data_IF_930475152989
#
_entry.id   IF_930475152989
#
_cell.length_a   1.000
_cell.length_b   1.000
_cell.length_c   1.000
_cell.angle_alpha   90.00
_cell.angle_beta   90.00
_cell.angle_gamma   90.00
#
_symmetry.space_group_name_H-M   'P 1'
#
loop_
_entity.id
_entity.type
_entity.pdbx_description
1 polymer ?
#
# COMPACT_ATOMS: atom_id res chain seq x y z
N UNK A 1 -46.66 -28.45 65.36
CA UNK A 1 -46.50 -29.77 63.68
C UNK A 1 -46.30 -28.65 62.81
N UNK A 2 -45.02 -28.34 62.33
CA UNK A 2 -44.92 -27.17 61.29
C UNK A 2 -44.59 -28.61 60.40
N UNK A 3 -44.76 -28.31 59.04
CA UNK A 3 -44.85 -28.82 57.71
C UNK A 3 -43.62 -28.42 57.14
N UNK A 4 -42.85 -29.06 56.52
CA UNK A 4 -41.24 -28.63 56.16
C UNK A 4 -41.92 -28.96 54.40
N UNK A 5 -41.50 -27.79 53.89
CA UNK A 5 -41.79 -27.75 52.25
C UNK A 5 -40.58 -27.05 51.64
N UNK A 6 -39.46 -26.56 51.69
CA UNK A 6 -38.72 -26.17 50.38
C UNK A 6 -37.67 -27.21 50.36
N UNK A 7 -37.59 -27.60 49.09
CA UNK A 7 -36.53 -28.12 47.88
C UNK A 7 -36.85 -27.36 47.10
N UNK A 8 -37.69 -26.66 46.32
CA UNK A 8 -38.28 -26.72 45.17
C UNK A 8 -37.84 -25.61 44.23
N UNK A 9 -38.20 -24.39 44.98
CA UNK A 9 -37.60 -22.80 44.82
C UNK A 9 -36.04 -22.99 44.28
N UNK A 10 -35.44 -23.38 44.71
CA UNK A 10 -33.60 -23.58 45.42
C UNK A 10 -33.56 -23.63 43.58
N UNK A 11 -33.88 -25.15 43.40
CA UNK A 11 -33.73 -26.16 41.88
C UNK A 11 -34.28 -25.14 40.92
N UNK A 12 -34.96 -24.59 40.81
CA UNK A 12 -35.73 -23.46 39.78
C UNK A 12 -34.62 -22.12 39.75
N UNK A 13 -33.92 -21.75 40.46
CA UNK A 13 -33.09 -20.57 40.40
C UNK A 13 -31.75 -20.95 40.05
N UNK A 14 -31.40 -22.17 40.05
CA UNK A 14 -30.02 -23.30 39.61
C UNK A 14 -29.99 -23.03 37.88
N UNK A 15 -31.54 -23.74 37.53
CA UNK A 15 -31.91 -24.29 36.55
C UNK A 15 -31.37 -23.05 35.46
N UNK A 16 -32.18 -21.97 35.87
CA UNK A 16 -32.29 -20.60 35.37
C UNK A 16 -30.94 -19.93 35.32
N UNK A 17 -30.23 -19.50 36.04
CA UNK A 17 -28.39 -19.52 36.27
C UNK A 17 -27.99 -20.09 35.12
N UNK A 18 -28.05 -21.72 34.98
CA UNK A 18 -27.20 -22.46 34.06
C UNK A 18 -27.87 -21.92 32.87
N UNK A 19 -29.11 -21.94 32.46
CA UNK A 19 -29.76 -21.54 31.40
C UNK A 19 -28.89 -19.94 30.70
N UNK A 20 -28.78 -18.98 31.55
CA UNK A 20 -28.02 -17.68 31.22
C UNK A 20 -26.60 -17.76 30.77
N UNK A 21 -26.03 -18.61 32.03
CA UNK A 21 -24.52 -19.20 31.50
C UNK A 21 -24.04 -20.15 29.84
N UNK A 22 -25.31 -20.99 29.31
CA UNK A 22 -25.34 -21.24 28.60
C UNK A 22 -25.49 -19.91 27.30
N UNK A 23 -26.83 -19.32 27.24
CA UNK A 23 -26.83 -18.63 26.47
C UNK A 23 -25.64 -17.68 25.96
N UNK A 24 -25.19 -17.17 27.35
CA UNK A 24 -23.76 -16.37 26.96
C UNK A 24 -22.94 -17.25 26.42
N UNK A 25 -22.69 -18.59 27.19
CA UNK A 25 -21.69 -19.40 26.15
C UNK A 25 -22.02 -19.28 24.39
N UNK A 26 -23.38 -19.79 24.50
CA UNK A 26 -23.32 -20.01 22.76
C UNK A 26 -23.60 -18.42 22.21
N UNK A 27 -24.17 -17.30 22.87
CA UNK A 27 -23.61 -15.78 22.38
C UNK A 27 -22.05 -15.90 22.01
N UNK A 28 -21.60 -15.95 22.88
CA UNK A 28 -19.75 -15.99 22.92
C UNK A 28 -19.17 -17.10 21.93
N UNK A 29 -19.66 -18.17 21.59
CA UNK A 29 -19.15 -19.22 20.77
C UNK A 29 -20.14 -18.60 19.55
N UNK A 30 -21.11 -18.16 19.16
CA UNK A 30 -21.67 -17.65 17.88
C UNK A 30 -20.73 -16.40 17.52
N UNK A 31 -20.13 -15.47 18.09
CA UNK A 31 -19.45 -14.32 18.06
C UNK A 31 -18.11 -15.25 17.59
N UNK A 32 -17.39 -15.48 18.44
CA UNK A 32 -16.41 -16.60 17.97
C UNK A 32 -16.38 -17.30 16.28
N UNK A 33 -17.62 -17.95 16.12
CA UNK A 33 -17.55 -18.24 15.31
C UNK A 33 -18.06 -17.53 14.16
N UNK A 34 -18.50 -16.62 14.05
CA UNK A 34 -18.92 -15.42 13.30
C UNK A 34 -17.92 -14.51 12.99
N UNK A 35 -16.55 -14.53 13.83
CA UNK A 35 -15.36 -13.95 14.22
C UNK A 35 -14.39 -14.83 13.00
N UNK A 36 -14.36 -15.93 13.22
CA UNK A 36 -13.56 -16.87 12.40
C UNK A 36 -13.98 -17.45 11.19
N UNK A 37 -15.22 -17.56 11.26
CA UNK A 37 -15.91 -18.07 10.14
C UNK A 37 -16.84 -17.14 9.09
N UNK A 38 -17.44 -16.18 9.83
CA UNK A 38 -17.44 -15.16 9.26
C UNK A 38 -17.32 -14.70 7.99
N UNK A 39 -17.83 -14.33 6.98
CA UNK A 39 -17.04 -13.95 5.77
C UNK A 39 -16.33 -12.61 6.06
N UNK A 40 -14.83 -12.51 5.42
CA UNK A 40 -14.03 -11.34 6.23
C UNK A 40 -15.31 -10.21 6.50
N UNK A 41 -15.24 -9.58 7.32
CA UNK A 41 -15.69 -8.27 7.56
C UNK A 41 -14.91 -7.10 6.67
N UNK A 42 -14.06 -7.53 5.74
CA UNK A 42 -13.27 -6.69 4.43
C UNK A 42 -14.39 -7.38 3.12
N UNK A 43 -15.00 -8.09 3.15
CA UNK A 43 -15.89 -8.46 1.78
C UNK A 43 -16.88 -7.27 1.62
N UNK A 44 -17.14 -6.36 2.79
CA UNK A 44 -17.68 -4.91 2.03
C UNK A 44 -16.54 -4.54 1.36
N UNK A 45 -15.62 -4.46 0.64
CA UNK A 45 -14.71 -3.74 -0.36
C UNK A 45 -15.55 -2.52 -0.16
N UNK A 46 -15.33 -1.62 0.35
CA UNK A 46 -15.80 0.09 0.47
C UNK A 46 -15.49 0.18 -1.28
N UNK A 47 -16.22 0.63 -1.62
CA UNK A 47 -16.21 0.68 -3.29
C UNK A 47 -14.63 1.75 -3.58
N UNK A 48 -14.13 2.73 -2.71
CA UNK A 48 -13.10 3.42 -2.29
C UNK A 48 -11.35 2.21 -2.45
N UNK A 49 -11.96 1.11 -1.56
CA UNK A 49 -10.43 0.23 -1.41
C UNK A 49 -10.43 -0.57 -2.59
N UNK A 50 -11.56 -1.11 -3.00
CA UNK A 50 -11.31 -1.64 -4.43
C UNK A 50 -10.83 -0.95 -5.78
N UNK A 51 -11.20 0.34 -5.52
CA UNK A 51 -10.41 1.42 -6.86
C UNK A 51 -9.17 1.84 -6.30
N UNK A 52 -8.59 1.75 -5.41
CA UNK A 52 -7.37 2.49 -4.79
C UNK A 52 -6.06 0.95 -5.05
N UNK A 53 -6.90 -0.25 -4.59
CA UNK A 53 -6.65 -1.14 -5.47
C UNK A 53 -6.01 -1.52 -6.89
N UNK A 54 -7.05 -0.89 -7.51
CA UNK A 54 -6.89 -1.51 -9.04
C UNK A 54 -6.22 -0.35 -9.77
N UNK A 55 -5.91 0.83 -9.07
CA UNK A 55 -5.14 1.68 -9.62
C UNK A 55 -3.72 1.73 -9.25
N UNK A 56 -3.15 1.18 -8.23
CA UNK A 56 -2.18 0.53 -7.52
C UNK A 56 -1.77 -0.35 -8.59
N UNK A 57 -2.63 -1.69 -8.43
CA UNK A 57 -1.80 -2.76 -9.65
C UNK A 57 -1.91 -2.08 -10.97
N UNK A 58 -3.04 -1.14 -11.95
CA UNK A 58 -2.62 -0.86 -12.73
C UNK A 58 -1.30 -0.18 -12.95
N UNK A 59 -0.78 0.98 -11.96
CA UNK A 59 0.15 1.76 -11.78
C UNK A 59 1.54 0.76 -12.02
N UNK A 60 1.60 -0.11 -11.07
CA UNK A 60 2.40 -1.42 -10.87
C UNK A 60 2.24 -2.11 -12.24
N UNK A 61 1.47 -2.60 -12.85
CA UNK A 61 1.72 -3.16 -14.22
C UNK A 61 2.53 -2.12 -15.48
N UNK A 62 2.24 -0.70 -15.42
CA UNK A 62 2.74 0.19 -16.01
C UNK A 62 4.24 0.29 -15.91
N UNK A 63 4.29 0.23 -14.42
CA UNK A 63 5.98 0.92 -14.36
C UNK A 63 6.53 -0.87 -14.42
N UNK A 64 6.37 -1.91 -14.24
CA UNK A 64 6.79 -3.20 -15.40
C UNK A 64 7.12 -3.38 -16.06
N UNK A 65 6.04 -2.80 -17.12
CA UNK A 65 6.19 -2.85 -18.32
C UNK A 65 6.98 -2.21 -18.84
N UNK A 66 7.10 -0.26 -18.50
CA UNK A 66 8.47 0.52 -18.85
C UNK A 66 9.66 -0.14 -18.67
N UNK A 67 9.36 -0.57 -17.13
CA UNK A 67 10.99 -0.89 -16.74
C UNK A 67 11.32 -2.49 -17.49
N UNK A 68 11.17 -3.07 -17.92
CA UNK A 68 11.34 -4.31 -18.79
C UNK A 68 11.42 -3.63 -20.18
N UNK A 69 11.15 -2.63 -20.91
CA UNK A 69 11.26 -2.49 -21.84
C UNK A 69 12.38 -1.78 -21.87
N UNK A 70 12.60 -0.63 -21.28
CA UNK A 70 14.07 0.17 -20.64
C UNK A 70 15.05 -0.86 -20.83
N UNK A 71 15.06 -2.23 -20.01
CA UNK A 71 16.00 -2.87 -19.72
C UNK A 71 16.21 -3.82 -21.03
N UNK A 72 15.33 -3.81 -21.68
CA UNK A 72 15.72 -4.92 -22.93
C UNK A 72 16.25 -3.62 -24.03
N UNK A 73 15.71 -2.41 -24.27
CA UNK A 73 16.89 -1.42 -24.75
C UNK A 73 18.04 -1.51 -24.35
N UNK A 74 18.39 -1.42 -23.40
CA UNK A 74 19.37 -1.19 -22.32
C UNK A 74 20.57 -2.67 -22.99
N UNK A 75 20.33 -3.56 -23.05
CA UNK A 75 21.04 -4.92 -23.27
C UNK A 75 20.81 -4.72 -24.93
N UNK A 76 20.24 -4.38 -26.12
CA UNK A 76 20.15 -4.16 -27.47
C UNK A 76 21.67 -3.27 -27.43
N UNK A 77 21.38 -2.07 -26.84
CA UNK A 77 22.17 -1.13 -27.79
C UNK A 77 23.78 -0.42 -26.84
N UNK A 78 23.55 -0.97 -25.11
CA UNK A 78 24.20 -0.75 -24.33
C UNK A 78 24.51 0.41 -23.71
N UNK A 79 24.18 1.49 -24.91
CA UNK A 79 23.58 3.26 -24.37
C UNK A 79 22.58 3.45 -24.59
N UNK A 80 21.80 3.77 -23.37
CA UNK A 80 20.46 4.49 -23.88
C UNK A 80 20.42 5.61 -23.58
N UNK A 81 19.78 6.14 -25.01
CA UNK A 81 20.09 7.63 -25.01
C UNK A 81 18.86 8.31 -23.79
N UNK A 82 19.42 9.32 -23.29
CA UNK A 82 18.55 10.08 -22.45
C UNK A 82 17.40 10.79 -22.58
N UNK A 83 16.78 10.79 -24.04
CA UNK A 83 15.53 11.69 -24.90
C UNK A 83 14.93 10.74 -24.73
N UNK A 84 15.26 9.54 -25.13
CA UNK A 84 14.07 8.19 -24.99
C UNK A 84 14.00 7.56 -24.00
N UNK A 85 15.06 7.52 -23.28
CA UNK A 85 14.30 7.02 -21.84
C UNK A 85 13.52 7.99 -20.68
N UNK A 86 13.34 9.36 -20.81
CA UNK A 86 12.65 10.14 -20.55
C UNK A 86 11.05 9.76 -21.16
N UNK A 87 11.40 10.19 -22.68
CA UNK A 87 9.58 9.85 -23.25
C UNK A 87 9.30 8.20 -22.64
N UNK A 88 10.17 7.65 -22.42
CA UNK A 88 9.43 6.05 -22.29
C UNK A 88 8.74 5.56 -20.41
N UNK A 89 9.42 6.96 -19.60
CA UNK A 89 9.15 6.54 -18.52
C UNK A 89 7.93 7.31 -17.64
N UNK A 90 6.65 6.91 -17.51
CA UNK A 90 5.55 7.48 -16.66
C UNK A 90 6.12 7.91 -15.51
N UNK A 91 7.00 7.48 -14.81
CA UNK A 91 7.37 7.29 -13.06
C UNK A 91 9.09 7.80 -13.02
N UNK A 92 9.53 8.07 -11.94
CA UNK A 92 10.85 8.33 -11.67
C UNK A 92 11.22 7.07 -11.86
N UNK A 93 12.43 7.03 -12.87
CA UNK A 93 13.16 5.54 -13.07
C UNK A 93 14.84 5.86 -13.13
N UNK A 94 15.31 4.55 -12.84
CA UNK A 94 16.37 4.79 -12.67
C UNK A 94 17.45 3.45 -13.09
N UNK A 95 18.58 3.78 -14.34
CA UNK A 95 18.80 2.54 -15.07
C UNK A 95 20.62 2.75 -14.58
N UNK A 96 20.59 1.79 -14.03
CA UNK A 96 22.22 1.45 -13.68
C UNK A 96 22.82 -0.34 -14.31
N UNK A 97 23.97 0.56 -14.86
CA UNK A 97 24.84 -0.50 -15.53
C UNK A 97 26.03 -1.07 -14.81
N UNK A 98 26.53 -2.61 -14.57
CA UNK A 98 27.34 -2.50 -13.73
C UNK A 98 27.66 -1.91 -12.54
N UNK A 99 26.30 -1.59 -11.58
CA UNK A 99 26.38 -1.33 -10.69
C UNK A 99 26.49 0.54 -10.43
N UNK A 100 26.43 0.63 -12.04
CA UNK A 100 26.69 2.71 -11.83
C UNK A 100 25.60 2.87 -12.46
N UNK A 101 25.04 4.07 -11.86
CA UNK A 101 23.74 4.89 -12.49
C UNK A 101 24.22 5.23 -13.85
N UNK A 102 23.76 4.76 -15.00
CA UNK A 102 24.06 5.03 -16.11
C UNK A 102 22.69 6.58 -16.62
N UNK A 103 21.62 6.32 -16.12
CA UNK A 103 20.42 6.91 -16.73
C UNK A 103 19.16 7.13 -15.58
N UNK A 104 18.64 8.42 -15.75
CA UNK A 104 17.49 8.82 -15.00
C UNK A 104 16.69 9.18 -15.44
N UNK A 105 15.31 8.76 -14.98
CA UNK A 105 13.84 9.84 -15.92
C UNK A 105 13.76 11.23 -15.51
N UNK A 106 13.09 11.27 -13.88
CA UNK A 106 13.28 12.32 -13.48
C UNK A 106 13.46 11.99 -11.60
N UNK A 107 13.19 13.51 -10.90
CA UNK A 107 13.66 13.64 -9.56
C UNK A 107 12.51 12.55 -8.95
N UNK A 108 13.13 11.89 -7.74
CA UNK A 108 12.62 10.90 -7.24
C UNK A 108 13.34 10.53 -6.08
N UNK A 109 13.62 9.11 -5.07
CA UNK A 109 13.89 9.02 -4.08
C UNK A 109 15.56 8.50 -4.53
N UNK A 110 16.21 9.18 -4.39
CA UNK A 110 17.73 8.18 -4.61
C UNK A 110 17.97 6.93 -4.40
N UNK A 111 17.67 6.34 -5.44
CA UNK A 111 18.49 4.83 -5.33
C UNK A 111 19.63 4.48 -4.15
N UNK A 112 19.35 3.69 -3.41
CA UNK A 112 20.63 3.49 -2.53
C UNK A 112 21.39 2.34 -3.29
N UNK A 113 22.43 1.90 -2.52
CA UNK A 113 23.35 0.40 -3.59
C UNK A 113 22.58 -0.40 -2.55
N UNK A 114 21.89 -0.51 -1.81
CA UNK A 114 20.75 -1.75 -0.64
C UNK A 114 19.71 -2.05 -2.21
N UNK A 115 19.27 -0.66 -2.13
CA UNK A 115 18.20 -0.66 -3.27
C UNK A 115 18.42 -1.36 -4.70
N UNK A 116 19.47 -1.81 -5.13
CA UNK A 116 20.07 -1.92 -6.42
C UNK A 116 20.44 -3.36 -6.10
N UNK A 117 20.96 -4.21 -5.15
CA UNK A 117 21.19 -5.04 -4.71
C UNK A 117 20.33 -5.70 -4.52
N UNK A 118 18.74 -5.45 -3.40
CA UNK A 118 17.70 -5.94 -3.51
C UNK A 118 17.24 -6.81 -4.55
N UNK A 119 17.30 -8.51 -4.29
CA UNK A 119 16.62 -8.95 -5.62
C UNK A 119 15.14 -8.83 -5.90
N UNK A 120 14.41 -9.06 -4.71
CA UNK A 120 12.56 -8.21 -4.95
C UNK A 120 12.37 -7.56 -6.16
N UNK A 121 11.42 -8.55 -6.78
CA UNK A 121 10.48 -7.10 -8.21
C UNK A 121 9.45 -6.42 -7.81
N UNK A 122 9.04 -6.71 -6.99
CA UNK A 122 8.27 -5.56 -5.98
C UNK A 122 8.68 -5.42 -4.58
N UNK A 123 8.43 -3.91 -4.21
CA UNK A 123 8.45 -3.97 -2.47
C UNK A 123 8.23 -2.52 -2.51
N UNK A 124 7.90 -2.29 -0.91
CA UNK A 124 7.39 -1.11 -0.59
C UNK A 124 8.82 -0.34 0.05
N UNK A 125 9.13 1.05 -0.71
CA UNK A 125 10.20 2.07 -0.16
C UNK A 125 9.23 3.08 0.69
N UNK A 126 9.63 3.50 2.01
CA UNK A 126 8.99 4.98 2.60
C UNK A 126 10.45 5.77 2.40
N UNK A 127 9.90 6.43 2.65
CA UNK A 127 11.01 8.16 2.07
C UNK A 127 11.15 9.60 2.64
N UNK A 128 11.94 10.06 2.88
CA UNK A 128 11.19 11.58 3.35
C UNK A 128 10.37 12.15 2.13
N UNK A 129 10.28 12.01 0.70
CA UNK A 129 9.72 12.59 0.11
C UNK A 129 8.25 11.55 -0.50
N UNK A 130 7.90 10.68 0.36
CA UNK A 130 6.56 9.41 0.43
C UNK A 130 6.97 8.35 0.41
N UNK A 131 5.95 7.49 0.46
CA UNK A 131 5.85 6.58 0.06
C UNK A 131 5.64 5.69 -1.47
N UNK A 132 6.51 4.85 -1.36
CA UNK A 132 6.68 4.10 -3.01
C UNK A 132 6.60 3.07 -3.31
N UNK A 133 5.89 1.96 -4.35
CA UNK A 133 6.28 1.03 -4.92
C UNK A 133 7.32 0.88 -5.70
N UNK A 134 8.56 0.31 -5.36
CA UNK A 134 9.68 -0.24 -6.15
C UNK A 134 9.12 -0.94 -6.70
N UNK A 135 9.32 -0.92 -8.44
CA UNK A 135 9.88 -2.42 -9.47
C UNK A 135 10.79 -1.96 -9.64
N UNK A 136 11.43 -3.25 -9.61
CA UNK A 136 12.66 -3.89 -10.11
C UNK A 136 12.96 -4.55 -11.51
N UNK A 137 13.39 -4.33 -12.40
CA UNK A 137 13.46 -5.37 -13.50
C UNK A 137 15.15 -5.58 -13.98
N UNK A 138 15.99 -6.84 -13.46
CA UNK A 138 17.71 -7.04 -13.70
C UNK A 138 17.32 -7.92 -14.95
N UNK A 139 18.55 -7.72 -15.37
CA UNK A 139 19.28 -8.87 -16.61
C UNK A 139 20.43 -8.26 -16.77
N UNK A 140 21.44 -9.69 -16.39
CA UNK A 140 22.91 -9.29 -16.50
C UNK A 140 23.14 -8.51 -16.05
N UNK A 141 24.41 -7.80 -16.33
CA UNK A 141 24.62 -6.53 -15.68
C UNK A 141 23.86 -5.19 -15.63
N UNK A 142 22.69 -5.46 -15.57
CA UNK A 142 21.27 -4.21 -16.03
C UNK A 142 20.86 -4.57 -15.03
N UNK A 143 20.13 -3.13 -13.77
CA UNK A 143 18.98 -2.64 -13.49
C UNK A 143 17.94 -1.86 -13.52
N UNK A 144 17.26 -1.77 -13.58
CA UNK A 144 16.03 -0.36 -13.91
C UNK A 144 15.16 -0.59 -12.44
N UNK A 145 15.50 0.70 -12.11
CA UNK A 145 14.09 0.36 -10.78
C UNK A 145 13.14 1.61 -10.84
N UNK A 146 12.30 1.60 -11.06
CA UNK A 146 10.64 2.26 -11.20
C UNK A 146 9.99 2.75 -9.84
N UNK A 147 9.74 4.13 -9.43
CA UNK A 147 9.50 4.10 -7.88
C UNK A 147 7.92 4.79 -8.44
N UNK A 148 6.70 3.86 -8.19
CA UNK A 148 5.66 3.95 -8.36
C UNK A 148 5.12 4.97 -7.25
N UNK A 149 4.53 6.18 -7.29
CA UNK A 149 4.66 7.25 -6.09
C UNK A 149 3.35 7.07 -5.39
N UNK A 150 2.86 6.04 -4.16
CA UNK A 150 1.70 5.86 -2.98
C UNK A 150 1.02 7.39 -3.10
N UNK A 151 2.01 7.72 -2.13
CA UNK A 151 2.13 9.22 -1.28
C UNK A 151 3.33 10.11 -1.49
N UNK A 152 2.56 11.30 -1.59
CA UNK A 152 4.22 12.38 -1.73
C UNK A 152 4.02 12.98 -0.62
N UNK A 153 5.25 13.51 -0.28
CA UNK A 153 5.28 14.55 0.91
C UNK A 153 6.33 15.57 0.20
N UNK A 154 5.92 16.84 0.07
CA UNK A 154 6.00 17.89 -0.39
C UNK A 154 7.27 18.83 0.56
N UNK A 155 8.31 18.14 0.69
CA UNK A 155 8.79 19.05 2.17
C UNK A 155 9.68 20.29 2.11
N UNK A 156 8.76 20.91 0.99
CA UNK A 156 8.99 22.52 0.93
C UNK A 156 8.04 23.18 1.23
N UNK A 157 7.75 23.54 3.16
CA UNK A 157 7.04 24.15 3.46
C UNK A 157 7.50 25.69 2.65
N UNK A 158 7.40 25.81 1.57
CA UNK A 158 7.54 27.53 0.81
C UNK A 158 7.01 27.82 1.72
N UNK A 159 7.61 28.99 2.38
CA UNK A 159 6.91 30.42 3.23
C UNK A 159 5.84 31.29 1.67
N UNK A 160 6.83 31.09 0.20
CA UNK A 160 5.40 32.01 -0.61
C UNK A 160 4.69 31.47 -0.96
N UNK A 161 4.46 30.03 -0.81
CA UNK A 161 3.32 29.45 -1.01
C UNK A 161 1.99 29.99 -0.16
N UNK A 162 1.88 30.99 -0.29
CA UNK A 162 0.66 31.58 0.68
C UNK A 162 -0.74 30.73 0.62
N UNK A 163 -1.10 30.23 1.54
CA UNK A 163 -2.49 29.86 1.59
C UNK A 163 -3.29 30.66 0.99
N UNK A 164 -3.76 30.59 -0.31
CA UNK A 164 -4.81 30.92 -1.43
C UNK A 164 -4.10 31.21 -2.70
N UNK A 165 -3.26 30.99 -3.00
CA UNK A 165 -2.74 31.06 -4.77
C UNK A 165 -2.43 29.37 -5.17
N UNK A 166 -3.10 28.89 -4.68
CA UNK A 166 -3.20 27.42 -5.03
C UNK A 166 -4.12 27.12 -6.00
N UNK A 167 -5.18 27.63 -5.67
CA UNK A 167 -6.46 27.67 -6.55
C UNK A 167 -5.64 27.89 -8.26
N UNK A 168 -4.81 27.94 -8.68
CA UNK A 168 -4.48 28.80 -10.19
C UNK A 168 -3.25 27.80 -10.40
N UNK A 169 -2.75 26.69 -9.43
CA UNK A 169 -1.54 25.80 -9.92
C UNK A 169 -2.55 24.71 -10.13
N UNK A 170 -3.16 24.00 -9.48
CA UNK A 170 -3.86 23.20 -9.07
C UNK A 170 -5.72 22.82 -9.81
N UNK A 171 -5.83 24.07 -10.73
CA UNK A 171 -6.69 23.56 -11.73
C UNK A 171 -7.05 22.11 -12.31
N UNK A 172 -7.32 21.09 -12.00
CA UNK A 172 -7.50 20.00 -12.55
C UNK A 172 -7.02 18.88 -11.86
N UNK A 173 -6.29 18.87 -10.56
CA UNK A 173 -6.01 17.80 -10.00
C UNK A 173 -6.28 17.89 -8.06
N UNK A 174 -7.19 16.98 -8.13
CA UNK A 174 -8.43 16.42 -6.48
C UNK A 174 -6.99 15.94 -5.66
N UNK A 175 -6.47 16.78 -5.15
CA UNK A 175 -5.68 16.98 -4.27
C UNK A 175 -5.85 16.98 -2.28
N UNK A 176 -5.96 16.32 -1.54
CA UNK A 176 -5.93 16.33 -0.13
C UNK A 176 -4.97 17.07 0.47
N UNK A 177 -4.78 18.13 1.02
CA UNK A 177 -3.49 18.39 2.10
C UNK A 177 -4.31 18.03 3.09
N UNK A 178 -3.35 16.98 3.99
CA UNK A 178 -3.36 16.41 5.42
C UNK A 178 -2.49 17.32 6.46
N UNK A 179 -3.01 17.76 7.29
CA UNK A 179 -1.90 18.77 8.17
C UNK A 179 -1.59 17.84 9.04
N UNK A 180 -0.16 17.67 9.32
CA UNK A 180 0.37 16.76 10.24
C UNK A 180 0.26 17.12 12.02
N UNK A 181 -0.25 16.55 12.69
CA UNK A 181 -0.34 16.28 14.18
C UNK A 181 0.99 15.75 14.81
#
# INVERSE_FOLDING_TARGET
MEPPDLPVRQRLGIIWAWLLVVGGLLSLAGGYVASHYGPEPGAAAQPGTARLQHLVRQATATANREASQLLTTALATRVVPFGQFLSQSTYPAFLFGQGRLQAWSAAGPLPTAADVADPRPERLAQTSLGDFVVVRQAAAEWVVLVYVPLTRYYGISNRYLRAGSEQALLQGFDVQVRPLG
#
